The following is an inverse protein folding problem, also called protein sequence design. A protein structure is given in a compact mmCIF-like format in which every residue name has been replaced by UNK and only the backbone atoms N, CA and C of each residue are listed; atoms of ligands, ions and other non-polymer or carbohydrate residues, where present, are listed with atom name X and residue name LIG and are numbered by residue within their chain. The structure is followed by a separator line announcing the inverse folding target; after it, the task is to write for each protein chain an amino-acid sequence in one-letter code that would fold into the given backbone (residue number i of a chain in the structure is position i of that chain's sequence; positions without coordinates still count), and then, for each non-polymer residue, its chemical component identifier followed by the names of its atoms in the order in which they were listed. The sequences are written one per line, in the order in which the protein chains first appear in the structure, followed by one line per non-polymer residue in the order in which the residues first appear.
data_IF_889563080930
#
_entry.id   IF_889563080930
#
_cell.length_a   1.000
_cell.length_b   1.000
_cell.length_c   1.000
_cell.angle_alpha   90.00
_cell.angle_beta   90.00
_cell.angle_gamma   90.00
#
_symmetry.space_group_name_H-M   'P 1'
#
loop_
_entity.id
_entity.type
_entity.pdbx_description
1 polymer ?
#
# COMPACT_ATOMS: atom_id res chain seq x y z
N UNK A 1 -0.77 12.66 -4.24
CA UNK A 1 -0.07 13.66 -3.98
C UNK A 1 1.42 13.23 -3.68
N UNK A 2 1.79 11.83 -2.72
CA UNK A 2 2.74 12.19 -2.73
C UNK A 2 3.87 12.22 -3.79
N UNK A 3 3.38 11.86 -5.00
CA UNK A 3 4.27 12.68 -6.30
C UNK A 3 4.90 14.24 -6.28
N UNK A 4 4.20 14.96 -5.54
CA UNK A 4 4.83 16.23 -4.91
C UNK A 4 6.14 16.69 -4.30
N UNK A 5 6.39 15.47 -3.43
CA UNK A 5 7.30 15.17 -3.53
C UNK A 5 8.71 14.90 -4.37
N UNK A 6 9.69 15.81 -3.95
CA UNK A 6 10.72 15.87 -5.22
C UNK A 6 11.97 14.83 -5.05
N UNK A 7 12.53 14.13 -6.06
CA UNK A 7 14.10 13.70 -5.56
C UNK A 7 13.91 12.50 -4.55
N UNK A 8 15.19 12.46 -3.98
CA UNK A 8 15.33 11.40 -2.95
C UNK A 8 14.32 11.24 -1.86
N UNK A 9 13.65 12.45 -1.39
CA UNK A 9 13.17 12.29 -0.45
C UNK A 9 11.73 11.74 0.18
N UNK A 10 11.31 11.02 -1.15
CA UNK A 10 10.22 10.21 -0.97
C UNK A 10 10.92 8.87 -0.13
N UNK A 11 12.08 8.29 -0.92
CA UNK A 11 12.96 6.90 0.15
C UNK A 11 13.28 7.38 0.99
N UNK A 12 13.14 8.66 1.21
CA UNK A 12 14.14 9.19 2.86
C UNK A 12 12.24 9.26 3.56
N UNK A 13 11.23 9.43 3.19
CA UNK A 13 9.91 9.28 3.73
C UNK A 13 9.62 7.79 4.15
N UNK A 14 10.03 6.70 3.43
CA UNK A 14 9.60 5.38 3.69
C UNK A 14 10.60 4.77 4.63
N UNK A 15 12.03 5.22 4.57
CA UNK A 15 13.02 5.17 5.79
C UNK A 15 12.54 5.61 7.16
N UNK A 16 12.23 7.00 7.32
CA UNK A 16 11.64 7.46 8.54
C UNK A 16 10.38 6.83 8.60
N UNK A 17 9.64 6.61 7.95
CA UNK A 17 8.51 5.62 8.45
C UNK A 17 8.43 4.34 8.55
N UNK A 18 9.65 3.98 8.01
CA UNK A 18 9.92 2.28 8.25
C UNK A 18 8.72 1.40 7.88
N UNK A 19 7.94 0.96 9.54
CA UNK A 19 7.17 -0.36 9.03
C UNK A 19 5.80 0.55 9.53
N UNK A 20 5.74 1.79 10.05
CA UNK A 20 4.51 2.26 10.56
C UNK A 20 3.76 2.92 9.45
N UNK A 21 2.43 1.95 9.04
CA UNK A 21 1.58 2.39 7.97
C UNK A 21 0.68 3.47 8.65
N UNK A 22 0.43 3.94 9.69
CA UNK A 22 -0.42 5.16 10.31
C UNK A 22 0.51 6.60 10.53
N UNK A 23 2.09 6.04 10.78
CA UNK A 23 2.59 7.54 10.32
C UNK A 23 2.97 7.72 9.24
N UNK A 24 2.76 7.11 7.81
CA UNK A 24 3.11 7.09 6.73
C UNK A 24 1.75 7.70 6.62
N UNK A 25 0.63 7.43 6.72
CA UNK A 25 -0.68 7.86 5.83
C UNK A 25 -0.99 8.90 6.38
N UNK A 26 -0.27 9.36 7.47
CA UNK A 26 -0.82 11.04 8.72
C UNK A 26 0.65 11.84 8.00
N UNK A 27 1.25 11.56 7.37
CA UNK A 27 2.32 12.66 6.81
C UNK A 27 1.42 12.80 5.36
N UNK A 28 0.62 11.94 4.67
CA UNK A 28 0.16 11.72 3.68
C UNK A 28 -1.26 13.12 3.34
N UNK A 29 -1.69 13.21 4.60
CA UNK A 29 -2.82 13.84 5.39
C UNK A 29 -2.57 15.40 5.27
N UNK A 30 -1.42 15.04 5.68
CA UNK A 30 -0.69 16.43 6.00
C UNK A 30 -0.54 17.28 5.07
N UNK A 31 0.38 16.35 4.27
CA UNK A 31 0.64 17.02 2.39
C UNK A 31 -0.76 17.73 2.23
N UNK A 32 -1.79 16.80 2.34
CA UNK A 32 -3.20 16.76 1.64
C UNK A 32 -3.70 18.47 2.20
N UNK A 33 -3.45 18.46 3.12
CA UNK A 33 -3.90 19.96 4.65
C UNK A 33 -3.24 21.22 3.68
N UNK A 34 -1.56 20.66 3.43
CA UNK A 34 -0.80 21.73 3.03
C UNK A 34 -1.22 22.26 1.49
N UNK A 35 -1.07 21.71 0.78
CA UNK A 35 -1.15 21.24 -0.44
C UNK A 35 -2.83 22.22 -1.19
N UNK A 36 -4.28 21.67 -0.41
CA UNK A 36 -5.26 21.94 -0.60
C UNK A 36 -5.58 21.95 -1.91
N UNK A 37 -5.43 20.79 -2.38
CA UNK A 37 -5.95 20.44 -4.18
C UNK A 37 -7.47 21.13 -4.18
N UNK A 38 -7.51 21.94 -4.99
CA UNK A 38 -8.84 22.59 -5.64
C UNK A 38 -10.32 21.40 -6.08
N UNK A 39 -9.81 20.75 -6.75
CA UNK A 39 -10.18 19.49 -7.50
C UNK A 39 -9.13 18.20 -7.38
N UNK A 40 -9.82 16.90 -7.22
CA UNK A 40 -9.28 15.90 -7.36
C UNK A 40 -10.15 15.13 -8.18
N UNK A 41 -9.42 14.43 -9.26
CA UNK A 41 -10.59 13.52 -10.40
C UNK A 41 -9.83 11.93 -10.16
N UNK A 42 -10.45 11.12 -10.03
CA UNK A 42 -9.55 9.23 -10.23
C UNK A 42 -10.83 8.75 -11.22
N UNK A 43 -9.83 8.53 -12.01
CA UNK A 43 -10.18 7.52 -13.04
C UNK A 43 -10.41 6.32 -12.32
N UNK A 44 -11.64 5.73 -12.25
CA UNK A 44 -11.38 3.93 -11.84
C UNK A 44 -12.49 3.09 -13.17
N UNK A 45 -11.98 4.00 -14.19
CA UNK A 45 -12.84 3.00 -15.71
C UNK A 45 -12.11 1.62 -15.09
N UNK A 46 -11.02 1.31 -14.67
CA UNK A 46 -10.46 -0.33 -14.82
C UNK A 46 -9.50 0.08 -13.26
N UNK A 47 -9.95 -0.91 -12.09
CA UNK A 47 -9.41 -0.97 -10.95
C UNK A 47 -8.57 -2.11 -11.36
N UNK A 48 -7.84 -2.33 -9.99
CA UNK A 48 -7.05 -4.04 -9.77
C UNK A 48 -6.84 -4.15 -8.11
N UNK A 49 -7.02 -5.36 -8.51
CA UNK A 49 -7.67 -6.37 -7.87
C UNK A 49 -6.28 -7.21 -7.45
N UNK A 50 -6.56 -7.58 -6.00
CA UNK A 50 -5.43 -8.43 -5.50
C UNK A 50 -4.00 -8.07 -5.43
N UNK A 51 -3.03 -8.78 -5.39
CA UNK A 51 -1.30 -8.21 -4.62
C UNK A 51 -0.31 -7.01 -5.91
N UNK A 52 -1.32 -6.47 -6.60
CA UNK A 52 -1.23 -5.62 -7.54
C UNK A 52 0.13 -4.70 -6.37
N UNK A 53 0.67 -3.63 -8.04
CA UNK A 53 0.66 -3.93 -8.79
C UNK A 53 1.50 -4.31 -10.06
N UNK A 54 0.68 -4.33 -10.96
CA UNK A 54 1.49 -4.36 -12.70
C UNK A 54 0.50 -6.24 -12.65
N UNK A 55 1.90 -7.01 -12.93
CA UNK A 55 1.48 -8.16 -13.23
C UNK A 55 0.68 -8.97 -11.89
N UNK A 56 1.01 -8.57 -10.92
CA UNK A 56 0.95 -9.18 -9.48
C UNK A 56 -1.00 -8.89 -9.28
N UNK A 57 -1.24 -8.17 -9.99
CA UNK A 57 -2.65 -7.79 -9.99
C UNK A 57 -3.79 -8.41 -10.95
N UNK A 58 -5.20 -8.50 -10.37
CA UNK A 58 -6.00 -8.61 -12.26
C UNK A 58 -7.01 -7.20 -12.03
N UNK A 59 -6.97 -6.65 -13.78
CA UNK A 59 -7.56 -6.19 -13.72
C UNK A 59 -9.44 -6.82 -13.59
N UNK A 60 -9.85 -5.19 -13.21
CA UNK A 60 -11.26 -4.99 -12.50
C UNK A 60 -11.91 -3.91 -13.26
N UNK A 61 -13.16 -3.90 -14.10
CA UNK A 61 -13.55 -2.44 -14.67
C UNK A 61 -14.65 -2.25 -13.81
N UNK A 62 -14.49 -1.09 -13.32
CA UNK A 62 -16.00 -0.57 -12.35
C UNK A 62 -16.51 0.55 -13.36
N UNK A 63 -15.84 1.55 -14.28
CA UNK A 63 -16.78 1.96 -15.07
C UNK A 63 -17.00 3.40 -14.83
N UNK A 64 -16.16 3.71 -14.03
CA UNK A 64 -16.28 5.28 -12.62
C UNK A 64 -15.49 6.18 -12.97
N UNK A 65 -15.91 7.47 -13.21
CA UNK A 65 -14.61 8.69 -13.12
C UNK A 65 -15.23 9.32 -11.92
N UNK A 66 -14.25 9.38 -10.97
CA UNK A 66 -15.20 10.32 -9.72
C UNK A 66 -14.24 12.14 -9.99
N UNK A 67 -15.04 12.78 -8.86
CA UNK A 67 -14.62 14.12 -8.80
C UNK A 67 -14.93 14.86 -7.46
N UNK A 68 -13.78 15.29 -6.80
CA UNK A 68 -14.19 15.48 -5.94
C UNK A 68 -13.25 16.91 -5.17
N UNK A 69 -13.89 18.31 -4.62
CA UNK A 69 -12.88 19.26 -3.94
C UNK A 69 -12.46 18.19 -2.34
N UNK A 70 -12.84 17.57 -2.22
CA UNK A 70 -12.21 16.60 -0.93
C UNK A 70 -11.92 15.38 -1.20
N UNK A 71 -10.58 15.14 -0.70
CA UNK A 71 -10.19 13.83 -1.90
C UNK A 71 -10.30 12.73 -0.33
N UNK A 72 -10.45 13.31 0.92
CA UNK A 72 -10.73 12.33 1.73
C UNK A 72 -12.16 11.38 1.26
N UNK A 73 -13.26 12.84 1.13
CA UNK A 73 -14.85 12.15 0.67
C UNK A 73 -14.45 11.49 -0.64
N UNK A 74 -13.67 11.85 -1.53
CA UNK A 74 -13.51 10.93 -2.89
C UNK A 74 -13.24 9.25 -2.24
N UNK A 75 -12.10 9.29 -1.02
CA UNK A 75 -11.68 8.15 -1.27
C UNK A 75 -12.65 7.40 -0.33
N UNK A 76 -13.44 8.01 0.36
CA UNK A 76 -14.59 7.27 1.20
C UNK A 76 -16.12 6.90 0.76
N UNK A 77 -15.83 7.83 -0.72
CA UNK A 77 -17.22 6.93 -1.83
C UNK A 77 -16.40 6.12 -2.22
N UNK A 78 -15.04 5.88 -2.74
CA UNK A 78 -14.33 4.77 -3.46
C UNK A 78 -14.87 3.65 -2.68
N UNK A 79 -14.67 3.81 -1.36
CA UNK A 79 -14.88 2.41 -0.09
C UNK A 79 -16.00 2.19 -0.58
N UNK A 80 -16.95 2.49 -0.52
CA UNK A 80 -18.20 2.02 -0.60
C UNK A 80 -18.42 1.41 -1.86
N UNK A 81 -18.02 1.60 -3.09
CA UNK A 81 -17.85 1.04 -4.28
C UNK A 81 -17.22 0.15 -4.10
N UNK A 82 -16.21 -0.51 -3.66
CA UNK A 82 -15.41 -1.25 -3.50
C UNK A 82 -16.25 -2.34 -2.46
N UNK A 83 -16.98 -1.77 -1.71
CA UNK A 83 -17.69 -2.41 -0.28
C UNK A 83 -16.06 -2.39 0.95
N UNK A 84 -15.65 -1.81 0.62
CA UNK A 84 -14.60 -1.24 2.12
C UNK A 84 -14.85 -0.58 3.46
N UNK A 85 -14.40 -1.01 4.39
CA UNK A 85 -14.61 0.43 5.90
C UNK A 85 -13.86 1.21 5.34
N UNK A 86 -14.42 2.44 6.37
CA UNK A 86 -13.34 3.41 6.88
C UNK A 86 -11.46 3.24 7.35
N UNK A 87 -11.77 2.37 7.68
CA UNK A 87 -10.56 1.76 8.56
C UNK A 87 -9.22 1.00 7.11
N UNK A 88 -10.63 0.07 6.39
CA UNK A 88 -9.38 -0.26 5.81
C UNK A 88 -8.49 0.58 4.94
N UNK A 89 -8.46 1.83 5.07
CA UNK A 89 -7.77 2.78 4.23
C UNK A 89 -7.23 3.59 5.06
N UNK A 90 -5.82 3.50 5.46
CA UNK A 90 -5.02 4.20 6.55
C UNK A 90 -5.15 5.87 6.47
N UNK A 91 -5.24 6.23 5.17
CA UNK A 91 -5.46 7.49 5.02
C UNK A 91 -7.22 8.08 5.31
N UNK A 92 -7.74 7.50 4.91
CA UNK A 92 -9.25 7.67 5.80
C UNK A 92 -9.62 7.23 7.33
N UNK A 93 -8.51 6.46 7.95
CA UNK A 93 -8.43 5.86 9.07
C UNK A 93 -7.98 7.32 10.07
N UNK A 94 -6.92 7.37 9.27
CA UNK A 94 -6.15 8.69 10.43
C UNK A 94 -7.20 10.00 10.43
N UNK A 95 -7.69 10.25 8.79
CA UNK A 95 -8.41 11.16 8.91
C UNK A 95 -9.63 11.18 9.89
N UNK A 96 -10.03 10.23 10.03
CA UNK A 96 -11.51 9.72 11.58
C UNK A 96 -10.82 10.27 12.39
N UNK A 97 -9.94 9.66 12.74
CA UNK A 97 -9.62 9.54 13.90
C UNK A 97 -8.68 11.06 14.67
N UNK A 98 -8.24 11.70 13.63
CA UNK A 98 -7.96 13.02 14.00
C UNK A 98 -8.86 14.27 13.46
N UNK A 99 -9.77 14.07 13.06
CA UNK A 99 -11.49 14.57 12.97
C UNK A 99 -10.98 15.86 12.07
N UNK A 100 -10.43 15.22 10.88
CA UNK A 100 -10.45 15.66 9.75
C UNK A 100 -11.39 16.13 8.74
N UNK A 101 -12.13 15.11 8.70
CA UNK A 101 -13.58 15.74 8.13
C UNK A 101 -13.59 14.60 6.66
N UNK A 102 -14.05 14.49 5.84
CA UNK A 102 -15.05 13.94 4.79
C UNK A 102 -14.67 12.42 4.76
N UNK A 103 -14.99 11.53 6.08
CA UNK A 103 -14.64 10.34 6.46
C UNK A 103 -16.44 9.60 6.53
N UNK A 104 -17.32 10.84 6.67
CA UNK A 104 -18.59 10.15 7.04
C UNK A 104 -19.56 10.09 5.47
N UNK A 105 -19.75 9.22 5.06
CA UNK A 105 -20.89 8.94 3.99
C UNK A 105 -22.34 9.80 4.32
N UNK A 106 -22.34 9.13 5.17
CA UNK A 106 -24.21 9.65 5.36
C UNK A 106 -23.85 11.26 5.63
N UNK A 107 -22.61 12.41 5.52
CA UNK A 107 -22.40 13.74 5.65
C UNK A 107 -22.43 13.87 4.19
N UNK A 108 -21.82 13.34 3.49
CA UNK A 108 -21.38 13.60 1.79
C UNK A 108 -22.07 13.28 0.48
N UNK A 109 -22.87 14.39 0.20
CA UNK A 109 -22.95 15.07 -1.05
C UNK A 109 -22.32 14.00 -2.31
N UNK A 110 -23.21 12.99 -2.92
CA UNK A 110 -23.05 12.37 -3.98
C UNK A 110 -23.53 13.25 -5.07
N UNK A 111 -23.41 13.53 -6.38
CA UNK A 111 -23.76 13.81 -6.98
C UNK A 111 -23.39 12.98 -8.57
N UNK A 112 -24.51 12.68 -9.38
CA UNK A 112 -24.54 11.51 -10.45
C UNK A 112 -25.20 10.75 -10.45
N UNK A 113 -24.68 9.16 -10.14
CA UNK A 113 -24.87 7.74 -10.27
C UNK A 113 -24.92 7.89 -8.85
N UNK A 114 -26.00 6.87 -8.35
CA UNK A 114 -26.36 6.50 -7.06
C UNK A 114 -24.68 5.26 -6.78
N UNK A 115 -24.64 5.31 -5.84
CA UNK A 115 -23.28 4.05 -5.18
C UNK A 115 -24.14 2.66 -5.12
N UNK A 116 -25.20 2.73 -4.80
CA UNK A 116 -25.39 1.35 -5.05
C UNK A 116 -25.62 0.95 -6.04
N UNK A 117 -25.60 1.75 -7.47
CA UNK A 117 -25.76 1.10 -9.00
C UNK A 117 -24.47 0.91 -9.13
N UNK A 118 -23.29 1.54 -8.75
CA UNK A 118 -22.15 1.12 -9.25
C UNK A 118 -20.98 0.10 -8.31
N UNK A 119 -21.65 0.01 -7.36
CA UNK A 119 -20.84 -0.93 -6.13
C UNK A 119 -20.51 -2.16 -6.37
N UNK A 120 -19.51 -2.90 -6.66
CA UNK A 120 -19.16 -4.02 -6.71
C UNK A 120 -19.06 -4.97 -5.39
N UNK A 121 -19.72 -5.99 -5.14
CA UNK A 121 -19.77 -6.80 -3.84
C UNK A 121 -18.88 -7.62 -3.94
N UNK A 122 -17.72 -7.81 -4.85
CA UNK A 122 -16.64 -9.18 -4.83
C UNK A 122 -15.26 -8.82 -5.13
N UNK A 123 -15.18 -7.38 -4.91
CA UNK A 123 -13.71 -7.19 -5.07
C UNK A 123 -13.05 -7.53 -4.51
N UNK A 124 -11.59 -7.85 -4.92
CA UNK A 124 -10.98 -9.15 -4.37
C UNK A 124 -9.67 -7.91 -3.47
N UNK A 125 -9.30 -7.60 -2.42
CA UNK A 125 -8.06 -6.79 -1.45
C UNK A 125 -7.28 -7.31 -1.82
N UNK A 126 -5.63 -7.22 -1.94
CA UNK A 126 -4.83 -7.59 -1.33
C UNK A 126 -4.66 -8.04 0.12
N UNK A 127 -3.97 -9.39 0.26
CA UNK A 127 -3.96 -9.83 1.96
C UNK A 127 -3.06 -9.44 2.82
N UNK A 128 -3.75 -8.12 3.80
CA UNK A 128 -2.93 -7.56 4.67
C UNK A 128 -2.03 -8.54 5.57
N UNK A 129 -1.10 -8.93 5.42
CA UNK A 129 -0.27 -9.78 6.09
C UNK A 129 0.15 -8.74 7.47
N UNK A 130 -0.23 -8.83 8.73
CA UNK A 130 -0.22 -8.12 9.77
C UNK A 130 1.66 -8.40 10.19
N UNK A 131 2.36 -7.64 10.56
CA UNK A 131 3.95 -7.61 10.61
C UNK A 131 3.81 -6.89 11.89
N UNK A 132 3.31 -6.83 13.45
CA UNK A 132 3.29 -7.11 14.21
C UNK A 132 2.49 -7.78 15.30
N UNK A 133 3.64 -8.31 15.68
CA UNK A 133 3.12 -8.80 17.38
C UNK A 133 4.10 -8.15 17.72
N UNK A 134 3.29 -8.19 19.15
CA UNK A 134 3.27 -7.43 19.90
C UNK A 134 4.48 -7.84 21.06
N UNK A 135 5.91 -7.98 20.64
CA UNK A 135 6.58 -8.80 21.95
C UNK A 135 7.85 -7.63 22.89
N UNK A 136 7.68 -8.04 23.44
CA UNK A 136 8.68 -7.22 24.38
C UNK A 136 9.99 -6.54 23.88
N UNK A 137 10.77 -5.31 24.16
CA UNK A 137 11.63 -4.33 22.99
C UNK A 137 13.17 -5.25 23.04
N UNK A 138 13.62 -6.12 24.21
CA UNK A 138 14.17 -7.12 23.83
C UNK A 138 14.47 -7.94 22.93
N UNK A 139 13.57 -8.82 22.91
CA UNK A 139 13.18 -10.03 22.07
C UNK A 139 12.97 -9.93 20.86
N UNK A 140 12.55 -8.72 20.38
CA UNK A 140 11.92 -8.18 19.07
C UNK A 140 12.97 -8.26 17.83
N UNK A 141 14.27 -8.10 18.26
CA UNK A 141 15.46 -8.07 16.92
C UNK A 141 15.54 -9.40 16.10
N UNK A 142 15.52 -10.26 17.17
CA UNK A 142 15.93 -11.55 16.40
C UNK A 142 15.01 -12.46 16.10
N UNK A 143 13.88 -12.13 16.53
CA UNK A 143 12.33 -12.84 16.55
C UNK A 143 12.29 -12.74 15.57
N UNK A 144 12.00 -11.33 15.41
CA UNK A 144 11.18 -10.35 14.05
C UNK A 144 11.52 -10.78 12.85
N UNK A 145 12.69 -11.31 12.63
CA UNK A 145 13.15 -11.91 11.73
C UNK A 145 12.29 -13.34 10.78
N UNK A 146 11.91 -13.89 12.06
CA UNK A 146 10.73 -14.96 11.74
C UNK A 146 9.87 -14.92 11.49
N UNK A 147 9.13 -13.74 11.96
CA UNK A 147 7.67 -13.66 12.52
C UNK A 147 7.18 -12.26 11.19
N UNK A 148 7.89 -12.11 10.88
CA UNK A 148 7.68 -11.11 9.85
C UNK A 148 7.89 -11.15 8.82
N UNK A 149 6.48 -10.94 7.95
CA UNK A 149 6.70 -10.94 6.30
C UNK A 149 7.75 -10.38 5.17
N UNK A 150 8.26 -11.12 4.63
CA UNK A 150 9.48 -10.62 3.80
C UNK A 150 8.91 -10.65 1.89
N UNK A 151 9.71 -9.97 1.42
CA UNK A 151 9.40 -10.07 -0.06
C UNK A 151 10.55 -11.48 -0.50
N UNK A 152 10.02 -11.59 -1.20
CA UNK A 152 10.76 -13.21 -2.22
C UNK A 152 10.58 -13.72 -3.39
N UNK A 153 11.75 -13.19 -4.01
CA UNK A 153 11.92 -13.16 -5.60
C UNK A 153 11.59 -15.16 -6.46
N UNK A 154 10.63 -15.14 -6.97
CA UNK A 154 10.58 -16.63 -7.96
C UNK A 154 11.54 -15.84 -8.97
N UNK A 155 12.46 -16.94 -8.76
CA UNK A 155 13.66 -17.33 -10.00
C UNK A 155 12.94 -17.36 -11.33
N UNK A 156 12.02 -17.82 -11.57
CA UNK A 156 11.33 -18.34 -12.82
C UNK A 156 10.85 -17.27 -13.83
N UNK A 157 10.05 -16.59 -13.23
CA UNK A 157 9.14 -15.63 -13.48
C UNK A 157 10.55 -14.09 -13.54
N UNK A 158 11.70 -14.00 -12.49
CA UNK A 158 12.63 -13.07 -12.72
C UNK A 158 13.32 -13.01 -13.96
N UNK A 159 13.57 -12.08 -14.52
CA UNK A 159 14.10 -11.72 -15.73
C UNK A 159 15.38 -10.49 -15.49
N UNK A 160 15.67 -10.66 -14.34
CA UNK A 160 16.85 -9.72 -13.93
C UNK A 160 16.79 -8.56 -13.97
N UNK A 161 16.03 -7.83 -14.47
CA UNK A 161 16.05 -6.18 -14.74
C UNK A 161 16.80 -4.97 -14.08
N UNK A 162 16.79 -5.29 -12.46
CA UNK A 162 17.19 -5.01 -11.51
C UNK A 162 16.74 -3.88 -10.90
N UNK A 163 15.43 -3.48 -11.51
CA UNK A 163 14.70 -2.10 -10.97
C UNK A 163 13.88 -2.40 -9.90
N UNK A 164 13.96 -3.67 -9.32
CA UNK A 164 13.94 -4.38 -7.55
C UNK A 164 15.50 -3.55 -6.91
N UNK A 165 16.47 -3.17 -7.28
CA UNK A 165 17.30 -2.69 -6.62
C UNK A 165 17.60 -1.69 -7.13
N UNK A 166 16.94 -0.78 -7.88
CA UNK A 166 17.57 0.72 -7.98
C UNK A 166 16.53 1.19 -7.06
N UNK A 167 15.42 0.38 -6.84
CA UNK A 167 14.31 1.39 -6.50
C UNK A 167 14.41 1.19 -4.42
N UNK A 168 15.42 0.02 -4.33
CA UNK A 168 15.76 -0.48 -2.73
C UNK A 168 15.88 0.83 -1.91
N UNK A 169 14.84 1.26 -0.93
CA UNK A 169 15.78 2.95 0.04
C UNK A 169 16.41 2.46 0.56
N UNK A 170 16.78 1.10 1.61
CA UNK A 170 18.14 1.04 2.25
C UNK A 170 19.27 0.37 1.15
N UNK A 171 19.24 0.76 -0.17
CA UNK A 171 20.12 -0.34 -1.30
C UNK A 171 21.01 -1.56 -0.57
N UNK A 172 19.87 -2.17 0.07
CA UNK A 172 20.30 -3.67 0.32
C UNK A 172 20.09 -5.01 -0.39
N UNK A 173 19.59 -4.28 -1.86
CA UNK A 173 19.29 -5.86 -2.94
C UNK A 173 20.59 -5.25 -4.04
N UNK A 174 21.12 -6.34 -4.20
CA UNK A 174 22.30 -6.86 -5.21
C UNK A 174 21.89 -7.85 -6.12
N UNK A 175 22.19 -7.47 -7.54
CA UNK A 175 22.39 -8.43 -8.42
C UNK A 175 23.60 -9.48 -8.69
N UNK A 176 23.45 -10.70 -8.56
CA UNK A 176 25.03 -11.33 -8.05
C UNK A 176 24.63 -12.83 -9.16
N UNK A 177 25.24 -12.39 -10.17
CA UNK A 177 25.26 -13.69 -11.30
C UNK A 177 24.26 -14.03 -12.03
N UNK A 178 23.09 -14.97 -11.70
CA UNK A 178 22.54 -15.70 -11.82
C UNK A 178 20.81 -14.77 -11.18
N UNK A 179 21.00 -14.46 -9.71
CA UNK A 179 20.03 -13.34 -9.06
C UNK A 179 19.97 -12.55 -8.72
N UNK A 180 18.93 -12.09 -7.69
CA UNK A 180 18.68 -11.00 -7.36
C UNK A 180 19.15 -11.45 -5.17
N UNK A 181 19.99 -10.81 -4.75
CA UNK A 181 20.39 -11.23 -3.31
C UNK A 181 19.71 -9.90 -2.38
N UNK A 182 18.79 -10.38 -1.41
CA UNK A 182 18.42 -9.22 -0.67
C UNK A 182 19.30 -9.43 0.88
N UNK A 183 19.37 -8.12 1.31
CA UNK A 183 19.65 -8.65 2.95
C UNK A 183 18.93 -7.73 3.60
N UNK A 184 18.13 -9.62 4.15
CA UNK A 184 16.73 -8.92 4.63
C UNK A 184 17.17 -8.87 6.35
N UNK A 185 18.42 -8.51 6.95
CA UNK A 185 18.32 -8.11 8.22
C UNK A 185 18.56 -6.08 8.26
N UNK A 186 18.72 -5.83 6.95
CA UNK A 186 18.67 -4.32 6.98
C UNK A 186 17.36 -4.20 6.09
N UNK A 187 16.62 -4.75 5.23
CA UNK A 187 15.45 -4.40 5.10
C UNK A 187 14.05 -3.76 5.60
N UNK A 188 13.57 -2.86 5.49
CA UNK A 188 12.85 -2.45 6.29
C UNK A 188 11.50 -2.85 5.84
N UNK A 189 11.24 -3.78 5.23
CA UNK A 189 9.84 -4.35 4.54
C UNK A 189 8.76 -3.22 4.22
N UNK A 190 9.66 -2.72 3.49
CA UNK A 190 8.58 -1.10 2.56
C UNK A 190 8.02 -1.99 1.17
N UNK A 191 8.29 -2.95 0.98
CA UNK A 191 7.75 -3.79 -0.24
C UNK A 191 7.49 -2.85 -1.27
N UNK A 192 8.52 -1.74 -1.82
CA UNK A 192 8.59 -1.06 -3.01
C UNK A 192 9.36 -1.96 -4.50
N UNK A 193 9.71 -3.14 -3.48
CA UNK A 193 10.46 -3.97 -4.62
C UNK A 193 9.46 -5.04 -5.42
N UNK A 194 8.12 -5.21 -4.51
CA UNK A 194 7.18 -5.77 -5.28
C UNK A 194 6.19 -5.07 -6.39
N UNK A 195 6.36 -3.46 -5.89
CA UNK A 195 5.39 -2.73 -6.52
C UNK A 195 6.56 -2.30 -7.87
N UNK A 196 6.97 -2.31 -7.59
CA UNK A 196 8.11 -1.59 -8.99
C UNK A 196 8.41 -3.07 -10.48
N UNK A 197 7.89 -4.57 -9.94
CA UNK A 197 8.77 -5.36 -10.50
C UNK A 197 7.76 -5.52 -11.97
N UNK A 198 8.17 -5.58 -13.05
CA UNK A 198 7.46 -5.77 -13.88
C UNK A 198 6.78 -7.16 -14.26
N UNK A 199 7.30 -7.75 -13.62
CA UNK A 199 7.58 -9.40 -13.99
C UNK A 199 6.17 -10.13 -13.07
N UNK A 200 5.65 -9.08 -11.73
CA UNK A 200 5.17 -9.67 -10.19
C UNK A 200 5.95 -10.86 -10.30
N UNK A 201 7.45 -10.73 -10.19
CA UNK A 201 8.38 -12.21 -9.98
C UNK A 201 8.63 -11.91 -8.49
N UNK A 202 8.19 -10.49 -7.51
CA UNK A 202 8.38 -10.48 -6.40
C UNK A 202 6.98 -11.05 -5.20
N UNK A 203 6.65 -11.45 -4.22
CA UNK A 203 5.78 -12.34 -3.30
C UNK A 203 6.09 -12.12 -2.15
N UNK A 204 4.84 -11.90 -1.34
CA UNK A 204 5.09 -11.63 0.01
C UNK A 204 5.01 -12.95 0.81
N UNK A 205 6.06 -13.32 1.37
CA UNK A 205 6.23 -14.64 2.86
C UNK A 205 5.76 -14.37 3.42
N UNK A 206 5.13 -15.32 4.97
CA UNK A 206 5.07 -15.33 5.70
C UNK A 206 6.72 -15.39 6.27
N UNK A 207 7.07 -15.41 7.70
CA UNK A 207 7.87 -16.13 8.44
C UNK A 207 7.28 -17.30 8.81
N UNK A 208 8.27 -18.23 8.70
CA UNK A 208 8.11 -19.78 9.11
C UNK A 208 7.24 -20.12 10.31
N UNK A 209 7.83 -18.92 11.59
CA UNK A 209 6.87 -19.03 13.01
C UNK A 209 5.40 -18.58 12.85
N UNK A 210 5.51 -17.77 12.09
CA UNK A 210 4.02 -17.04 11.73
C UNK A 210 2.92 -17.88 11.35
N UNK A 211 3.58 -18.66 10.08
CA UNK A 211 2.96 -19.91 9.75
C UNK A 211 2.03 -20.83 10.79
N UNK A 212 3.08 -21.08 11.45
CA UNK A 212 3.24 -22.33 12.65
C UNK A 212 2.19 -21.63 13.45
N UNK A 213 1.95 -20.48 14.35
CA UNK A 213 0.90 -19.94 14.95
C UNK A 213 -0.09 -19.38 14.58
N UNK A 214 -0.78 -19.49 13.29
CA UNK A 214 -1.88 -18.74 12.94
C UNK A 214 -2.75 -19.90 12.06
N UNK A 215 -2.34 -21.74 12.20
CA UNK A 215 -2.56 -22.66 12.14
C UNK A 215 -3.40 -23.35 13.23
#
# INVERSE_FOLDING_TARGET
MFGCVVGKRKPQWHLAASSDREYFARMLVDLYRFFKPRLTILDGIVALEGEGPGKSGRPRGLGVILASQDAIALDRVVLEIVGAGVDDLFTCKVARDDDIGGTDIAGTQVLGEDIASVMVKDFVFPKVVDIGFPLPFNLHRHLKKHLTAKPYIDKKSCTLCSMCVDICPPSIMKKIKDAIEIDYDNCIRCFCCQEICPEGAITVKEGFLMKLLLQ
#
